data_IF_869013897101
#
_entry.id   IF_869013897101
#
_cell.length_a   1.000
_cell.length_b   1.000
_cell.length_c   1.000
_cell.angle_alpha   90.00
_cell.angle_beta   90.00
_cell.angle_gamma   90.00
#
_symmetry.space_group_name_H-M   'P 1'
#
loop_
_entity.id
_entity.type
_entity.pdbx_description
1 polymer ?
#
# COMPACT_ATOMS: atom_id res chain seq x y z
N UNK A 1 10.29 -5.62 9.17
CA UNK A 1 10.22 -7.27 9.76
C UNK A 1 11.17 -7.42 10.94
N UNK A 2 12.37 -6.77 10.95
CA UNK A 2 13.26 -6.92 11.99
C UNK A 2 12.96 -5.87 13.28
N UNK A 3 11.74 -5.86 13.55
CA UNK A 3 10.98 -4.57 14.24
C UNK A 3 11.92 -4.71 15.50
N UNK A 4 12.16 -4.38 16.59
CA UNK A 4 12.25 -4.41 18.09
C UNK A 4 10.47 -3.98 19.21
N UNK A 5 10.08 -4.33 19.87
CA UNK A 5 8.80 -4.35 20.54
C UNK A 5 8.65 -2.62 20.66
N UNK A 6 9.87 -1.66 21.47
CA UNK A 6 9.96 -0.03 21.59
C UNK A 6 9.57 0.08 20.51
N UNK A 7 10.23 -0.19 19.08
CA UNK A 7 10.33 0.48 17.67
C UNK A 7 8.89 0.38 17.27
N UNK A 8 8.38 -0.63 17.25
CA UNK A 8 6.47 -1.13 17.30
C UNK A 8 5.50 -0.22 18.07
N UNK A 9 5.96 -0.14 19.24
CA UNK A 9 5.40 1.03 20.14
C UNK A 9 4.86 2.09 19.49
N UNK A 10 5.92 2.85 18.47
CA UNK A 10 5.41 4.00 18.06
C UNK A 10 4.60 4.34 17.02
N UNK A 11 4.18 3.11 16.44
CA UNK A 11 3.55 2.45 15.11
C UNK A 11 2.00 2.47 16.07
N UNK A 12 2.13 2.25 17.00
CA UNK A 12 0.19 1.68 17.68
C UNK A 12 -0.88 2.74 17.13
N UNK A 13 -1.79 2.15 16.47
CA UNK A 13 -2.75 2.62 15.78
C UNK A 13 -3.01 3.11 14.30
N UNK A 14 -1.89 2.97 13.94
CA UNK A 14 -1.11 3.02 12.21
C UNK A 14 -1.67 1.51 11.55
N UNK A 15 -2.06 1.71 10.18
CA UNK A 15 -2.35 0.28 9.42
C UNK A 15 -1.25 -0.44 9.59
N UNK A 16 0.07 0.35 9.56
CA UNK A 16 1.75 -0.08 9.05
C UNK A 16 1.37 -1.14 10.49
N UNK A 17 1.25 -0.67 11.80
CA UNK A 17 1.48 -1.21 12.93
C UNK A 17 0.70 -2.91 12.86
N UNK A 18 -0.45 -2.88 12.36
CA UNK A 18 -1.32 -4.58 12.08
C UNK A 18 -0.60 -4.76 11.20
N UNK A 19 -0.40 -4.20 9.80
CA UNK A 19 0.43 -5.00 9.08
C UNK A 19 1.39 -5.40 9.00
N UNK A 20 2.36 -5.11 9.93
CA UNK A 20 3.50 -5.57 10.50
C UNK A 20 3.61 -6.76 11.51
N UNK A 21 2.99 -6.71 12.40
CA UNK A 21 2.06 -7.59 13.46
C UNK A 21 1.61 -8.57 12.19
N UNK A 22 0.90 -8.71 11.59
CA UNK A 22 -0.02 -10.19 10.85
C UNK A 22 1.23 -10.60 10.40
N UNK A 23 2.54 -9.38 9.43
CA UNK A 23 3.15 -10.43 8.56
C UNK A 23 4.10 -10.96 9.35
N UNK A 24 4.72 -10.58 10.44
CA UNK A 24 5.43 -11.21 11.31
C UNK A 24 5.10 -13.12 12.00
N UNK A 25 3.52 -12.46 12.10
CA UNK A 25 2.87 -13.89 12.44
C UNK A 25 3.09 -15.38 11.09
N UNK A 26 2.58 -14.44 9.99
CA UNK A 26 2.63 -15.03 8.92
C UNK A 26 4.25 -15.79 8.44
N UNK A 27 4.96 -15.03 8.91
CA UNK A 27 6.20 -15.95 8.62
C UNK A 27 6.63 -16.83 9.40
N UNK A 28 6.59 -16.80 10.51
CA UNK A 28 6.42 -17.58 11.95
C UNK A 28 5.67 -19.32 11.90
N UNK A 29 4.70 -18.69 10.72
CA UNK A 29 3.81 -19.80 10.55
C UNK A 29 4.78 -20.33 9.37
N UNK A 30 5.11 -20.20 8.42
CA UNK A 30 5.42 -20.29 7.42
C UNK A 30 6.85 -21.12 7.54
N UNK A 31 7.68 -20.45 8.38
CA UNK A 31 8.88 -20.86 8.89
C UNK A 31 8.53 -22.27 9.28
N UNK A 32 7.98 -22.26 10.60
CA UNK A 32 7.33 -23.82 10.79
C UNK A 32 7.27 -25.07 10.13
N UNK A 33 6.23 -24.54 9.01
CA UNK A 33 5.69 -25.45 8.58
C UNK A 33 6.64 -25.83 7.31
N UNK A 34 7.78 -25.01 6.20
CA UNK A 34 8.62 -25.35 5.60
C UNK A 34 9.57 -26.11 6.34
N UNK A 35 10.44 -25.85 7.99
CA UNK A 35 11.28 -26.35 8.59
C UNK A 35 10.58 -28.40 9.06
N UNK A 36 9.33 -28.02 9.06
CA UNK A 36 8.63 -29.11 9.63
C UNK A 36 8.64 -30.37 7.92
N UNK A 37 8.53 -29.58 6.73
CA UNK A 37 9.01 -30.33 5.61
C UNK A 37 10.27 -30.58 5.43
N UNK A 38 11.12 -29.88 5.70
CA UNK A 38 12.44 -29.90 5.25
C UNK A 38 13.07 -31.14 6.61
N UNK A 39 12.64 -31.20 7.28
CA UNK A 39 13.01 -32.64 8.16
C UNK A 39 12.30 -33.78 7.72
N UNK A 40 11.27 -33.84 7.25
CA UNK A 40 10.66 -35.22 6.88
C UNK A 40 12.09 -35.90 5.68
N UNK A 41 12.77 -34.76 4.85
CA UNK A 41 13.28 -35.16 3.53
C UNK A 41 15.12 -35.68 4.13
N UNK A 42 15.21 -34.12 4.85
CA UNK A 42 16.45 -33.92 5.59
C UNK A 42 16.71 -33.15 7.27
N UNK A 43 16.85 -34.04 7.46
CA UNK A 43 16.17 -33.72 9.47
C UNK A 43 17.60 -32.71 10.20
N UNK A 44 18.57 -33.17 9.37
CA UNK A 44 19.66 -32.04 9.49
C UNK A 44 19.50 -30.48 8.83
N UNK A 45 18.94 -30.54 7.92
CA UNK A 45 18.88 -29.37 6.75
C UNK A 45 17.59 -28.46 7.68
N UNK A 46 16.78 -29.18 8.22
CA UNK A 46 15.09 -28.76 8.78
C UNK A 46 15.52 -27.84 10.62
N UNK A 47 16.89 -29.18 11.00
CA UNK A 47 17.54 -28.34 11.94
C UNK A 47 18.06 -27.01 12.18
N UNK A 48 18.45 -26.67 10.74
CA UNK A 48 19.54 -25.48 10.76
C UNK A 48 18.48 -24.22 10.07
N UNK A 49 17.34 -25.07 9.34
CA UNK A 49 16.63 -23.69 9.11
C UNK A 49 15.64 -23.20 9.59
N UNK A 50 16.93 -21.93 10.38
CA UNK A 50 15.97 -20.85 11.76
C UNK A 50 15.13 -20.31 11.01
N UNK A 51 14.49 -19.45 11.55
CA UNK A 51 13.36 -18.35 11.86
C UNK A 51 14.28 -17.02 10.76
N UNK A 52 15.74 -16.89 11.65
CA UNK A 52 16.39 -16.42 10.90
C UNK A 52 17.22 -16.32 9.09
N UNK A 53 17.66 -17.65 9.16
CA UNK A 53 17.30 -18.10 7.75
C UNK A 53 16.11 -18.14 6.95
N UNK A 54 14.89 -18.07 7.05
CA UNK A 54 13.86 -17.68 6.85
C UNK A 54 13.28 -16.47 6.20
N UNK A 55 13.72 -15.20 7.38
CA UNK A 55 13.06 -14.20 7.44
C UNK A 55 14.54 -13.63 6.94
N UNK A 56 15.75 -13.48 6.55
CA UNK A 56 16.91 -13.31 5.73
C UNK A 56 16.54 -13.63 3.94
N UNK A 57 15.74 -14.57 3.51
CA UNK A 57 15.42 -15.11 2.82
C UNK A 57 14.20 -14.00 1.86
N UNK A 58 13.24 -14.43 2.82
CA UNK A 58 11.83 -13.39 2.63
C UNK A 58 12.51 -12.04 2.63
N UNK A 59 13.38 -11.32 2.97
CA UNK A 59 13.80 -9.97 3.21
C UNK A 59 14.51 -9.41 1.98
N UNK A 60 15.51 -10.56 1.65
CA UNK A 60 16.08 -10.33 -0.19
C UNK A 60 15.26 -10.52 -0.94
N UNK A 61 14.06 -11.85 -1.15
CA UNK A 61 13.24 -11.49 -2.30
C UNK A 61 12.39 -10.09 -2.49
N UNK A 62 12.18 -9.91 -0.74
CA UNK A 62 10.93 -8.77 -1.12
C UNK A 62 11.14 -7.68 -1.35
N UNK A 63 12.90 -7.32 -0.61
CA UNK A 63 13.50 -5.90 -1.16
C UNK A 63 14.12 -5.84 -2.74
N UNK A 64 14.60 -7.52 -2.90
CA UNK A 64 15.41 -7.06 -4.29
C UNK A 64 15.11 -7.39 -5.35
N UNK A 65 14.22 -8.61 -5.37
CA UNK A 65 13.54 -8.86 -6.50
C UNK A 65 12.57 -8.35 -7.64
N UNK A 66 12.87 -8.34 -9.04
CA UNK A 66 12.24 -7.74 -9.65
C UNK A 66 11.37 -8.40 -10.06
N UNK A 67 10.04 -8.12 -11.24
CA UNK A 67 9.37 -8.78 -11.88
C UNK A 67 9.61 -9.47 -12.82
N UNK A 68 9.44 -11.08 -13.27
CA UNK A 68 10.01 -11.90 -14.15
C UNK A 68 9.65 -11.77 -15.36
N UNK A 69 8.35 -10.48 -15.88
CA UNK A 69 7.84 -9.80 -17.01
C UNK A 69 9.17 -8.86 -17.54
N UNK A 70 9.91 -8.20 -16.68
CA UNK A 70 11.02 -7.19 -17.33
C UNK A 70 12.29 -8.39 -17.94
N UNK A 71 12.07 -9.78 -18.09
CA UNK A 71 12.88 -10.73 -18.82
C UNK A 71 12.54 -10.99 -20.42
N UNK A 72 11.18 -10.54 -20.45
CA UNK A 72 10.26 -10.44 -21.77
C UNK A 72 10.90 -9.81 -22.82
N UNK A 73 10.92 -9.96 -24.36
CA UNK A 73 11.23 -9.47 -25.33
C UNK A 73 10.53 -7.98 -25.52
N UNK A 74 9.58 -7.87 -24.65
CA UNK A 74 8.70 -6.36 -24.73
C UNK A 74 8.46 -6.45 -23.02
N UNK A 75 9.13 -5.74 -22.50
CA UNK A 75 9.06 -6.08 -21.10
C UNK A 75 8.22 -4.71 -20.49
N UNK A 76 7.24 -5.42 -19.58
CA UNK A 76 5.83 -4.75 -18.84
C UNK A 76 6.41 -4.82 -17.24
N UNK A 77 5.75 -3.63 -16.99
CA UNK A 77 5.51 -3.45 -15.65
C UNK A 77 4.15 -3.98 -15.12
N UNK A 78 3.42 -4.58 -16.14
CA UNK A 78 1.64 -4.51 -15.54
C UNK A 78 2.09 -6.31 -15.69
N UNK A 79 2.25 -7.05 -15.13
CA UNK A 79 1.66 -8.81 -15.16
C UNK A 79 0.07 -8.94 -15.57
N UNK A 80 -0.12 -9.46 -16.40
CA UNK A 80 -1.55 -9.74 -16.68
C UNK A 80 -1.95 -11.33 -16.28
N UNK A 81 -2.92 -12.12 -16.40
CA UNK A 81 -3.36 -13.45 -16.14
C UNK A 81 -2.76 -14.34 -17.06
N UNK A 82 -2.38 -13.94 -18.50
CA UNK A 82 -1.83 -14.61 -19.05
C UNK A 82 -0.13 -14.74 -19.12
N UNK A 83 0.06 -13.40 -18.92
CA UNK A 83 1.82 -13.48 -18.16
C UNK A 83 1.40 -13.29 -17.01
N UNK A 84 1.82 -14.06 -16.00
CA UNK A 84 1.54 -13.52 -14.49
C UNK A 84 3.36 -13.47 -13.99
N UNK A 85 3.68 -12.67 -13.18
CA UNK A 85 5.00 -11.49 -12.59
C UNK A 85 5.93 -13.09 -11.76
N UNK A 86 6.78 -13.24 -12.17
CA UNK A 86 7.01 -14.38 -10.84
C UNK A 86 8.70 -13.41 -9.93
N UNK A 87 8.95 -13.52 -8.83
CA UNK A 87 9.79 -12.67 -8.39
C UNK A 87 11.47 -13.61 -8.93
N UNK A 88 11.98 -12.38 -9.91
CA UNK A 88 13.66 -12.63 -9.84
C UNK A 88 14.11 -11.76 -9.42
N UNK A 89 15.65 -12.33 -9.00
CA UNK A 89 16.68 -11.87 -8.50
C UNK A 89 17.88 -11.35 -9.79
N UNK A 90 17.89 -10.19 -9.86
CA UNK A 90 18.77 -9.62 -10.94
C UNK A 90 20.15 -9.13 -10.29
N UNK A 91 21.32 -10.36 -10.09
CA UNK A 91 22.71 -9.64 -9.21
C UNK A 91 23.29 -8.27 -9.97
N UNK A 92 23.51 -7.30 -9.39
CA UNK A 92 24.42 -6.33 -9.79
C UNK A 92 22.96 -5.02 -9.72
N UNK A 93 22.40 -5.63 -10.28
CA UNK A 93 20.73 -4.87 -10.67
C UNK A 93 19.96 -4.06 -9.78
N UNK A 94 20.06 -5.39 -9.10
CA UNK A 94 19.31 -5.24 -7.75
C UNK A 94 20.25 -4.74 -6.75
N UNK A 95 21.65 -3.99 -6.96
CA UNK A 95 22.09 -2.90 -5.88
C UNK A 95 22.19 -1.39 -6.21
N UNK A 96 20.70 -1.15 -7.08
CA UNK A 96 20.66 -0.07 -7.84
C UNK A 96 19.80 0.85 -6.75
N UNK A 97 19.87 1.75 -5.49
CA UNK A 97 18.85 2.15 -4.62
C UNK A 97 17.65 3.09 -5.88
N UNK A 98 16.60 3.83 -5.01
CA UNK A 98 15.49 4.14 -5.34
C UNK A 98 15.63 5.98 -5.32
N UNK A 99 15.40 5.97 -6.47
CA UNK A 99 14.89 7.89 -6.71
C UNK A 99 13.71 7.83 -7.34
N UNK A 100 12.33 8.75 -6.37
CA UNK A 100 11.22 8.65 -7.24
C UNK A 100 11.37 9.60 -8.55
N UNK A 101 10.49 8.99 -8.78
CA UNK A 101 10.64 9.71 -10.81
C UNK A 101 11.81 9.70 -11.33
N UNK A 102 12.83 9.18 -11.16
CA UNK A 102 14.36 8.93 -11.82
C UNK A 102 13.39 8.56 -13.15
N UNK A 103 14.05 9.05 -14.32
CA UNK A 103 13.83 8.37 -15.42
C UNK A 103 14.40 7.00 -15.98
N UNK A 104 14.26 6.12 -15.79
CA UNK A 104 14.57 4.63 -16.23
C UNK A 104 14.17 4.02 -17.36
N UNK A 105 14.80 2.87 -18.48
CA UNK A 105 14.39 2.39 -19.10
C UNK A 105 14.97 0.81 -19.09
N UNK A 106 13.87 -0.08 -19.03
CA UNK A 106 14.43 -1.63 -18.65
C UNK A 106 14.66 -2.07 -20.52
N UNK A 107 15.60 -2.61 -20.57
CA UNK A 107 15.41 -3.07 -22.11
C UNK A 107 15.95 -4.60 -21.88
N UNK A 108 15.84 -5.58 -22.71
CA UNK A 108 16.26 -6.93 -23.36
C UNK A 108 16.35 -6.92 -24.46
N UNK A 109 17.94 -7.22 -24.82
CA UNK A 109 18.84 -7.50 -25.87
C UNK A 109 18.92 -8.84 -26.25
N UNK A 110 18.48 -9.12 -27.46
CA UNK A 110 19.30 -10.30 -27.54
C UNK A 110 21.05 -10.40 -27.82
N UNK A 111 21.79 -11.08 -27.43
CA UNK A 111 23.31 -10.64 -28.36
C UNK A 111 23.16 -11.37 -29.18
N UNK A 112 23.18 -10.17 -30.46
CA UNK A 112 23.96 -10.80 -31.97
C UNK A 112 25.26 -10.59 -31.80
N UNK A 113 25.69 -12.24 -31.92
CA UNK A 113 26.46 -12.08 -33.08
C UNK A 113 26.22 -13.24 -33.77
N UNK A 114 25.86 -12.58 -35.14
CA UNK A 114 25.28 -13.41 -36.39
C UNK A 114 25.98 -14.60 -37.02
N UNK A 115 27.25 -14.88 -35.87
CA UNK A 115 28.23 -15.63 -36.33
C UNK A 115 27.70 -16.93 -35.10
N UNK A 116 27.13 -17.17 -33.99
CA UNK A 116 27.13 -17.88 -32.74
C UNK A 116 25.92 -18.53 -33.34
N UNK A 117 25.26 -18.32 -34.19
CA UNK A 117 24.04 -19.22 -34.53
C UNK A 117 24.33 -20.39 -35.33
N UNK A 118 25.67 -20.12 -36.31
CA UNK A 118 26.42 -21.12 -36.95
C UNK A 118 27.31 -21.74 -36.30
N UNK A 119 28.10 -21.23 -35.55
CA UNK A 119 28.97 -21.65 -34.53
C UNK A 119 28.63 -22.89 -33.27
N UNK A 120 27.20 -22.59 -32.62
CA UNK A 120 26.24 -23.73 -32.15
C UNK A 120 25.86 -24.69 -32.91
N UNK A 121 25.60 -24.93 -34.09
CA UNK A 121 25.17 -26.09 -34.95
C UNK A 121 26.14 -26.44 -35.26
N UNK A 122 27.64 -26.43 -35.10
CA UNK A 122 28.80 -27.36 -35.41
C UNK A 122 29.58 -27.96 -34.17
N UNK A 123 29.14 -27.19 -33.12
CA UNK A 123 29.52 -27.45 -31.34
C UNK A 123 28.97 -28.67 -31.04
N UNK A 124 27.56 -28.70 -31.38
CA UNK A 124 26.89 -29.62 -30.85
C UNK A 124 26.57 -31.10 -31.08
N UNK A 125 27.21 -32.30 -30.76
CA UNK A 125 27.05 -33.34 -31.20
C UNK A 125 25.38 -34.34 -31.65
N UNK A 126 25.47 -34.59 -32.78
CA UNK A 126 24.60 -34.65 -34.06
C UNK A 126 23.26 -35.36 -32.45
N UNK A 127 24.09 -36.30 -31.93
CA UNK A 127 22.98 -37.24 -31.06
C UNK A 127 22.02 -36.31 -29.88
N UNK A 128 22.22 -35.12 -29.76
CA UNK A 128 21.52 -33.68 -28.80
C UNK A 128 20.36 -33.50 -29.56
N UNK A 129 19.40 -33.98 -30.58
CA UNK A 129 18.42 -33.01 -31.27
C UNK A 129 17.22 -33.32 -29.57
N UNK A 130 16.46 -32.21 -29.21
CA UNK A 130 15.13 -31.94 -28.87
C UNK A 130 14.97 -30.30 -28.23
N UNK A 131 14.59 -29.40 -29.18
CA UNK A 131 14.19 -28.53 -28.58
C UNK A 131 14.95 -27.62 -27.31
N UNK A 132 14.58 -28.02 -25.97
CA UNK A 132 14.99 -27.86 -24.56
C UNK A 132 16.12 -26.78 -25.03
N UNK A 133 17.00 -27.02 -25.16
CA UNK A 133 18.88 -26.65 -25.26
C UNK A 133 18.84 -25.12 -26.53
N UNK A 134 18.07 -25.61 -27.22
CA UNK A 134 18.17 -24.31 -28.31
C UNK A 134 17.31 -23.20 -27.54
N UNK A 135 16.57 -24.11 -27.10
CA UNK A 135 15.87 -22.25 -26.00
C UNK A 135 16.96 -21.53 -24.86
N UNK A 136 17.32 -23.09 -24.40
CA UNK A 136 18.00 -22.53 -23.11
C UNK A 136 19.84 -21.99 -23.82
N UNK A 137 20.34 -22.32 -24.68
CA UNK A 137 21.28 -21.66 -25.51
C UNK A 137 20.46 -19.88 -26.15
N UNK A 138 19.04 -20.03 -26.84
CA UNK A 138 18.77 -18.14 -26.99
C UNK A 138 18.51 -17.46 -25.67
N UNK A 139 17.85 -18.35 -24.88
CA UNK A 139 17.91 -17.75 -23.51
C UNK A 139 19.25 -16.87 -22.99
N UNK A 140 20.30 -18.20 -22.66
CA UNK A 140 21.58 -17.55 -22.47
C UNK A 140 22.16 -15.92 -23.11
N UNK A 141 21.67 -15.94 -24.15
CA UNK A 141 22.26 -14.40 -25.01
C UNK A 141 20.92 -13.61 -24.83
N UNK A 142 20.47 -13.38 -24.02
CA UNK A 142 19.44 -12.63 -23.18
C UNK A 142 20.15 -11.51 -22.27
N UNK A 143 20.29 -10.23 -22.73
CA UNK A 143 20.80 -9.54 -21.97
C UNK A 143 19.99 -8.35 -21.12
N UNK A 144 20.22 -8.12 -19.85
CA UNK A 144 18.78 -7.13 -19.60
C UNK A 144 20.16 -6.16 -19.11
N UNK A 145 19.56 -4.94 -19.77
CA UNK A 145 19.87 -3.84 -19.16
C UNK A 145 19.06 -2.53 -18.92
N UNK A 146 19.28 -1.51 -17.81
CA UNK A 146 18.89 -0.46 -17.83
C UNK A 146 19.67 0.84 -18.09
N UNK A 147 18.91 1.85 -18.56
CA UNK A 147 19.22 3.28 -18.74
C UNK A 147 18.54 4.30 -17.88
N UNK A 148 19.92 4.93 -18.02
CA UNK A 148 18.94 6.14 -17.27
C UNK A 148 19.08 7.14 -17.92
N UNK A 149 17.77 7.61 -17.88
CA UNK A 149 17.26 9.11 -18.88
C UNK A 149 17.53 10.06 -18.57
N UNK A 150 18.42 10.66 -17.46
CA UNK A 150 18.92 11.71 -16.97
C UNK A 150 20.94 11.39 -16.90
N UNK A 151 21.48 13.06 -17.26
CA UNK A 151 22.63 12.89 -16.97
C UNK A 151 22.72 12.53 -15.23
N UNK A 152 24.11 11.47 -15.45
CA UNK A 152 24.42 11.12 -14.14
C UNK A 152 26.06 12.48 -13.94
N UNK A 153 26.06 13.05 -12.70
CA UNK A 153 27.76 13.46 -12.96
C UNK A 153 28.43 12.40 -12.30
N UNK A 154 29.79 12.66 -12.91
CA UNK A 154 30.96 11.44 -12.19
C UNK A 154 30.95 11.63 -10.70
N UNK A 155 30.62 10.54 -10.26
CA UNK A 155 30.95 10.39 -8.79
C UNK A 155 29.50 10.69 -7.99
N UNK A 156 28.57 10.85 -9.06
CA UNK A 156 27.22 10.81 -8.28
C UNK A 156 26.36 9.03 -8.48
N UNK A 157 25.47 8.88 -7.30
CA UNK A 157 25.19 7.45 -7.36
C UNK A 157 23.91 7.61 -8.58
N UNK A 158 24.34 6.16 -9.36
CA UNK A 158 23.16 5.52 -9.89
C UNK A 158 22.24 4.77 -9.82
N UNK A 159 20.99 5.88 -9.68
CA UNK A 159 19.37 5.18 -8.81
C UNK A 159 18.52 4.65 -10.26
N UNK A 160 18.05 3.49 -9.39
CA UNK A 160 16.72 2.93 -9.89
C UNK A 160 15.30 3.94 -9.60
N UNK A 161 14.20 3.71 -10.81
CA UNK A 161 13.24 3.97 -10.04
C UNK A 161 11.79 2.57 -9.37
N UNK A 162 11.56 2.28 -8.46
CA UNK A 162 10.85 1.58 -7.80
C UNK A 162 9.49 2.09 -8.44
N UNK A 163 8.85 3.18 -8.36
CA UNK A 163 7.79 3.65 -8.97
C UNK A 163 6.70 4.27 -7.58
N UNK A 164 6.13 4.66 -7.57
CA UNK A 164 5.28 5.59 -6.85
C UNK A 164 4.53 5.27 -5.96
N UNK A 165 5.46 4.59 -4.74
CA UNK A 165 4.80 4.13 -3.75
C UNK A 165 5.03 4.69 -1.95
N UNK A 166 3.67 4.06 -1.88
CA UNK A 166 3.34 5.13 -0.37
C UNK A 166 4.59 4.77 0.57
N UNK A 167 4.83 5.25 1.73
CA UNK A 167 6.12 4.98 2.70
C UNK A 167 5.52 3.47 3.49
N UNK A 168 4.54 3.43 3.34
CA UNK A 168 3.77 1.62 3.97
C UNK A 168 3.92 0.74 3.45
N UNK A 169 4.47 0.80 2.04
CA UNK A 169 4.95 -0.17 1.16
C UNK A 169 6.65 -0.18 1.02
N UNK A 170 6.94 1.20 1.07
CA UNK A 170 8.34 1.05 0.90
C UNK A 170 8.74 0.59 2.28
N UNK A 171 8.59 0.73 3.11
CA UNK A 171 8.88 0.77 4.85
C UNK A 171 8.57 -1.42 4.87
N UNK A 172 7.65 -2.02 4.20
CA UNK A 172 7.48 -3.31 4.40
C UNK A 172 8.31 -4.12 3.32
N UNK A 173 8.72 -3.56 2.18
CA UNK A 173 8.80 -4.22 1.24
C UNK A 173 10.40 -3.87 1.17
N UNK A 174 11.12 -2.51 1.43
CA UNK A 174 12.36 -2.35 1.52
C UNK A 174 13.08 -1.67 2.60
N UNK A 175 12.50 -1.37 3.69
CA UNK A 175 12.84 -1.05 4.60
C UNK A 175 13.58 0.79 5.05
N UNK A 176 13.36 0.86 4.35
CA UNK A 176 13.11 2.89 4.22
C UNK A 176 11.72 3.84 4.29
N UNK A 177 12.06 5.03 3.95
CA UNK A 177 10.71 5.85 3.96
C UNK A 177 11.15 7.12 3.20
N UNK A 178 10.40 7.80 2.71
CA UNK A 178 10.80 9.22 1.81
C UNK A 178 10.15 10.07 2.74
N UNK A 179 10.91 11.56 3.19
CA UNK A 179 9.92 12.57 3.59
C UNK A 179 9.42 13.41 2.86
N UNK A 180 8.02 13.79 2.91
CA UNK A 180 7.61 14.76 2.06
C UNK A 180 6.63 13.65 1.01
N UNK A 181 6.71 12.11 1.51
CA UNK A 181 6.43 11.55 0.17
C UNK A 181 4.48 11.87 -0.22
N UNK A 182 4.55 12.41 -1.35
CA UNK A 182 3.07 12.79 -1.92
C UNK A 182 3.07 11.31 -2.31
N UNK A 183 3.13 10.51 -2.22
CA UNK A 183 2.72 9.26 -2.74
C UNK A 183 2.27 8.79 -1.33
N UNK A 184 2.18 8.87 -0.39
CA UNK A 184 1.67 8.54 0.78
C UNK A 184 -0.26 8.04 1.07
N UNK A 185 -0.35 7.08 1.36
CA UNK A 185 -1.94 6.65 1.47
C UNK A 185 -2.37 6.26 2.88
N UNK A 186 -3.39 6.37 3.26
CA UNK A 186 -4.00 5.38 4.39
C UNK A 186 -5.32 4.83 3.76
N UNK A 187 -5.56 3.35 4.04
CA UNK A 187 -6.02 2.67 4.24
C UNK A 187 -7.26 2.64 5.35
N UNK A 188 -8.58 3.12 5.17
CA UNK A 188 -10.10 3.03 5.81
C UNK A 188 -10.72 2.08 5.51
N UNK A 189 -11.74 1.75 6.44
CA UNK A 189 -12.56 1.01 6.58
C UNK A 189 -14.03 1.02 7.34
N UNK A 190 -15.03 1.19 7.03
CA UNK A 190 -15.90 1.34 8.04
C UNK A 190 -16.25 -0.04 8.59
N UNK A 191 -17.46 -0.34 9.58
CA UNK A 191 -18.17 -1.26 10.36
C UNK A 191 -18.86 -1.45 9.15
N UNK A 192 -19.08 -3.18 9.47
CA UNK A 192 -19.60 -3.73 8.13
C UNK A 192 -19.88 -4.07 6.83
N UNK A 193 -18.60 -3.33 6.56
CA UNK A 193 -18.08 -3.34 5.45
C UNK A 193 -17.37 -4.12 5.17
N UNK A 194 -17.12 -5.22 4.09
CA UNK A 194 -15.79 -5.43 3.63
C UNK A 194 -14.68 -5.21 2.80
N UNK A 195 -15.09 -3.56 2.03
CA UNK A 195 -14.24 -3.38 0.89
C UNK A 195 -13.74 -1.83 2.12
N UNK A 196 -12.13 -1.83 1.50
CA UNK A 196 -11.29 -1.20 1.84
C UNK A 196 -11.30 0.17 0.92
N UNK A 197 -10.70 1.06 1.39
CA UNK A 197 -10.69 2.11 0.93
C UNK A 197 -8.94 2.56 0.69
N UNK A 198 -7.85 2.79 -0.40
CA UNK A 198 -6.94 3.50 -0.17
C UNK A 198 -6.89 4.69 -0.77
N UNK A 199 -6.25 5.73 0.31
CA UNK A 199 -7.22 7.24 0.01
C UNK A 199 -5.43 8.48 0.27
N UNK A 200 -5.09 8.31 -0.83
CA UNK A 200 -3.60 9.52 -1.04
C UNK A 200 -3.56 11.12 -0.64
N UNK A 201 -2.54 11.30 -0.29
CA UNK A 201 -2.05 13.03 -0.39
C UNK A 201 -3.16 13.85 -1.40
N UNK A 202 -3.41 14.55 -1.11
CA UNK A 202 -4.34 15.58 -2.14
C UNK A 202 -3.41 15.75 -3.51
N UNK A 203 -4.15 15.13 -4.76
CA UNK A 203 -3.21 15.38 -5.91
C UNK A 203 -2.61 14.09 -6.20
N UNK A 204 -3.14 13.28 -5.55
CA UNK A 204 -2.75 11.65 -6.37
C UNK A 204 -3.84 11.13 -6.96
N UNK A 205 -3.02 10.27 -7.69
CA UNK A 205 -4.47 9.77 -8.97
C UNK A 205 -5.19 8.83 -8.01
N UNK A 206 -6.35 8.91 -8.30
CA UNK A 206 -7.70 8.15 -7.95
C UNK A 206 -8.02 8.74 -6.15
N UNK A 207 -7.77 9.62 -5.68
CA UNK A 207 -7.79 9.82 -4.46
C UNK A 207 -9.20 10.58 -4.57
N UNK A 208 -9.91 11.25 -5.40
CA UNK A 208 -11.41 11.40 -5.06
C UNK A 208 -12.57 10.81 -5.00
N UNK A 209 -11.89 9.33 -6.30
CA UNK A 209 -12.71 8.45 -6.43
C UNK A 209 -12.85 7.40 -5.27
N UNK A 210 -11.72 7.40 -4.65
CA UNK A 210 -11.73 6.40 -3.12
C UNK A 210 -12.39 7.22 -2.56
N UNK A 211 -12.54 8.91 -2.36
CA UNK A 211 -13.33 9.14 -1.38
C UNK A 211 -14.96 9.66 -1.16
N UNK A 212 -15.06 9.57 -2.91
CA UNK A 212 -16.56 9.11 -2.92
C UNK A 212 -16.85 8.28 -2.92
N UNK A 213 -16.37 7.04 -3.39
CA UNK A 213 -16.93 5.39 -2.39
C UNK A 213 -16.55 4.92 -1.22
N UNK A 214 -15.56 5.69 -0.30
CA UNK A 214 -15.96 6.16 1.23
C UNK A 214 -17.39 6.82 1.44
N UNK A 215 -17.04 7.72 0.97
CA UNK A 215 -18.73 8.49 1.18
C UNK A 215 -19.93 7.52 0.61
N UNK A 216 -19.95 6.86 -0.57
CA UNK A 216 -21.08 5.97 -0.80
C UNK A 216 -20.97 5.23 -0.01
N UNK A 217 -20.25 4.35 0.92
CA UNK A 217 -20.30 2.94 1.94
C UNK A 217 -21.16 3.66 3.10
N UNK A 218 -21.12 5.03 3.31
CA UNK A 218 -21.31 5.67 4.82
C UNK A 218 -22.65 6.06 4.53
N UNK A 219 -22.92 6.51 3.46
CA UNK A 219 -24.21 6.76 3.13
C UNK A 219 -25.10 5.44 2.97
N UNK A 220 -24.85 4.24 2.62
CA UNK A 220 -25.42 3.56 2.61
C UNK A 220 -26.21 2.71 3.66
N UNK A 221 -24.37 3.10 4.40
CA UNK A 221 -25.02 2.81 6.13
C UNK A 221 -26.16 3.29 6.66
N UNK A 222 -25.73 4.84 7.00
CA UNK A 222 -26.82 5.55 7.52
C UNK A 222 -28.08 5.34 7.18
N UNK A 223 -28.44 5.16 5.28
CA UNK A 223 -29.91 4.64 4.79
C UNK A 223 -30.58 3.43 5.07
N UNK A 224 -29.27 2.60 5.06
CA UNK A 224 -29.69 1.13 5.95
C UNK A 224 -30.64 1.46 7.22
N UNK A 225 -29.90 2.05 8.08
CA UNK A 225 -30.22 2.65 9.38
C UNK A 225 -32.03 3.14 9.32
N UNK A 226 -32.31 4.27 8.98
CA UNK A 226 -33.36 4.68 8.37
C UNK A 226 -34.79 4.32 7.95
N UNK A 227 -34.22 2.98 7.21
CA UNK A 227 -35.32 2.22 6.90
C UNK A 227 -35.81 1.14 7.60
N UNK A 228 -35.68 1.00 8.67
CA UNK A 228 -36.28 0.73 9.81
C UNK A 228 -37.85 0.75 10.03
N UNK A 229 -38.12 1.94 9.31
CA UNK A 229 -39.45 2.36 9.78
C UNK A 229 -40.28 3.12 7.97
N UNK A 230 -40.86 1.68 7.86
CA UNK A 230 -41.75 2.11 6.72
C UNK A 230 -42.62 3.03 6.69
N UNK A 231 -42.03 4.24 5.88
CA UNK A 231 -42.99 5.19 5.31
C UNK A 231 -43.84 5.33 4.07
N UNK A 232 -44.95 5.67 3.92
CA UNK A 232 -45.84 5.16 2.84
C UNK A 232 -46.13 6.51 1.85
N UNK A 233 -45.68 6.16 0.82
CA UNK A 233 -45.73 7.38 -0.30
C UNK A 233 -45.86 8.52 0.02
N UNK A 234 -45.11 8.88 0.43
CA UNK A 234 -45.28 10.76 0.63
C UNK A 234 -44.74 11.54 -0.35
N UNK A 235 -44.85 12.77 -0.88
CA UNK A 235 -44.48 14.01 -1.37
C UNK A 235 -42.96 14.09 -1.83
N UNK A 236 -42.93 14.70 -3.52
CA UNK A 236 -41.31 14.61 -3.83
C UNK A 236 -40.57 15.52 -3.24
N UNK A 237 -41.15 16.49 -2.17
CA UNK A 237 -40.27 17.33 -1.55
C UNK A 237 -39.41 16.61 0.01
N UNK A 238 -40.52 15.68 0.50
CA UNK A 238 -40.46 15.38 1.57
C UNK A 238 -39.36 14.25 1.76
N UNK A 239 -39.15 13.06 0.32
CA UNK A 239 -37.96 12.54 -0.03
C UNK A 239 -36.87 13.29 -0.41
N UNK A 240 -37.06 14.36 -0.97
CA UNK A 240 -35.57 15.30 -1.35
C UNK A 240 -34.96 15.50 0.25
N UNK A 241 -35.61 15.89 1.05
CA UNK A 241 -35.27 16.83 2.42
C UNK A 241 -34.75 15.43 3.13
N UNK A 242 -35.19 14.04 3.26
CA UNK A 242 -34.53 13.20 3.47
C UNK A 242 -32.97 12.25 2.93
N UNK A 243 -33.23 12.34 1.47
CA UNK A 243 -32.03 12.41 0.84
C UNK A 243 -30.78 13.30 1.11
N UNK A 244 -31.26 14.43 1.69
CA UNK A 244 -30.23 15.33 2.01
C UNK A 244 -29.69 15.29 3.11
N UNK A 245 -30.57 15.08 4.16
CA UNK A 245 -30.08 14.11 6.14
C UNK A 245 -28.98 13.67 5.44
N UNK A 246 -29.47 12.49 5.21
CA UNK A 246 -29.01 11.01 4.98
C UNK A 246 -27.39 11.08 4.27
N UNK A 247 -26.86 12.14 3.64
CA UNK A 247 -25.99 13.01 3.02
C UNK A 247 -24.92 13.83 3.82
N UNK A 248 -25.28 14.43 4.80
CA UNK A 248 -25.35 15.17 5.84
C UNK A 248 -24.90 14.32 6.96
N UNK A 249 -25.86 13.19 7.58
CA UNK A 249 -25.18 12.43 8.31
C UNK A 249 -24.10 11.24 8.17
N UNK A 250 -24.02 10.95 6.94
CA UNK A 250 -23.03 10.27 6.08
C UNK A 250 -21.70 11.13 6.65
N UNK A 251 -21.72 12.28 5.89
CA UNK A 251 -20.78 13.65 6.28
C UNK A 251 -20.28 13.70 7.32
N UNK A 252 -21.06 13.75 8.03
CA UNK A 252 -20.70 14.21 9.92
C UNK A 252 -20.40 12.78 10.57
N UNK A 253 -20.79 11.37 10.35
CA UNK A 253 -20.29 10.23 10.74
C UNK A 253 -19.07 9.84 10.15
N UNK A 254 -18.25 10.43 8.69
CA UNK A 254 -17.29 9.91 8.54
C UNK A 254 -16.58 11.06 8.89
N UNK A 255 -16.79 12.49 8.76
CA UNK A 255 -15.63 13.10 9.49
C UNK A 255 -15.18 13.23 11.27
N UNK A 256 -16.07 12.67 11.68
CA UNK A 256 -16.01 11.85 13.04
C UNK A 256 -15.18 10.57 13.15
N UNK A 257 -15.71 9.67 12.33
CA UNK A 257 -14.30 8.61 12.06
C UNK A 257 -13.40 8.91 11.84
N UNK A 258 -12.99 9.72 11.16
CA UNK A 258 -11.78 10.67 10.82
C UNK A 258 -10.65 11.01 11.74
N UNK A 259 -11.88 11.87 12.45
CA UNK A 259 -11.04 12.73 13.82
C UNK A 259 -10.36 11.66 14.54
N UNK A 260 -11.64 10.54 14.84
CA UNK A 260 -11.67 9.52 15.92
C UNK A 260 -10.22 8.72 15.40
N UNK A 261 -10.14 8.14 13.61
CA UNK A 261 -8.58 7.78 13.80
C UNK A 261 -7.62 8.63 14.12
N UNK A 262 -7.41 10.04 13.78
CA UNK A 262 -6.12 11.14 14.03
C UNK A 262 -6.06 10.86 15.61
N UNK A 263 -6.93 11.14 16.22
CA UNK A 263 -6.61 10.84 17.43
C UNK A 263 -5.68 9.95 18.23
N UNK A 264 -6.26 9.08 16.83
CA UNK A 264 -5.23 7.35 18.12
C UNK A 264 -3.87 7.19 17.02
N UNK A 265 -3.63 8.47 15.79
CA UNK A 265 -2.67 7.93 15.76
C UNK A 265 -1.37 8.43 16.52
N UNK A 266 0.19 8.52 16.52
CA UNK A 266 0.95 8.72 17.32
C UNK A 266 1.08 10.17 16.80
N UNK A 267 1.87 11.20 18.04
CA UNK A 267 1.27 12.36 17.70
C UNK A 267 3.15 12.86 17.24
N UNK A 268 3.65 12.59 16.33
CA UNK A 268 4.95 12.41 15.94
C UNK A 268 5.33 14.16 15.31
N UNK A 269 6.48 14.90 14.94
CA UNK A 269 6.67 16.23 14.18
C UNK A 269 8.05 15.88 14.08
N UNK A 270 8.49 16.28 12.41
CA UNK A 270 9.47 15.80 11.55
C UNK A 270 10.99 15.80 12.39
N UNK A 271 10.81 16.92 13.20
CA UNK A 271 11.98 17.53 13.80
C UNK A 271 12.19 16.81 15.34
N UNK A 272 11.50 15.87 15.70
CA UNK A 272 11.88 15.30 16.89
C UNK A 272 12.33 14.58 16.83
N UNK A 273 13.77 13.84 17.76
CA UNK A 273 14.66 13.58 18.11
C UNK A 273 14.49 11.99 18.57
N UNK A 274 14.90 10.99 18.14
CA UNK A 274 14.68 10.04 19.19
C UNK A 274 14.84 10.12 20.32
N UNK A 275 13.21 10.26 20.62
CA UNK A 275 12.70 9.65 22.17
C UNK A 275 13.95 8.66 23.20
N UNK A 276 14.49 7.65 22.44
CA UNK A 276 14.61 6.25 23.11
C UNK A 276 15.95 5.94 22.50
N UNK A 277 16.97 6.13 22.45
CA UNK A 277 18.29 6.04 20.63
C UNK A 277 18.95 5.10 21.79
N UNK A 278 19.14 4.64 22.55
CA UNK A 278 19.27 3.00 23.08
C UNK A 278 18.49 1.92 22.79
N UNK A 279 17.11 2.12 22.55
CA UNK A 279 16.37 0.98 21.65
C UNK A 279 15.52 1.26 20.77
N UNK A 280 15.57 2.64 19.88
CA UNK A 280 15.32 2.95 18.91
C UNK A 280 16.40 3.29 18.11
N UNK A 281 16.33 2.27 16.73
CA UNK A 281 17.42 2.33 15.92
C UNK A 281 17.31 4.32 15.22
N UNK A 282 18.40 5.45 14.80
CA UNK A 282 18.14 6.13 14.72
C UNK A 282 17.32 6.22 12.79
N UNK A 283 17.88 5.00 12.35
CA UNK A 283 17.06 5.06 10.89
C UNK A 283 15.77 4.83 11.03
N UNK A 284 15.48 4.09 11.77
CA UNK A 284 13.77 3.27 12.12
C UNK A 284 13.18 4.54 12.63
N UNK A 285 13.80 5.46 13.73
CA UNK A 285 13.39 6.20 14.06
C UNK A 285 12.70 7.44 12.97
N UNK A 286 13.69 8.05 11.86
CA UNK A 286 13.11 8.69 10.60
C UNK A 286 11.90 7.76 9.54
N UNK A 287 12.28 6.57 9.64
CA UNK A 287 10.95 5.54 9.39
C UNK A 287 9.57 6.06 9.53
N UNK A 288 9.95 6.03 11.17
CA UNK A 288 8.89 6.15 11.89
C UNK A 288 8.33 7.79 11.90
N UNK A 289 9.02 8.56 11.96
CA UNK A 289 8.67 9.97 11.69
C UNK A 289 7.57 10.47 10.44
N UNK A 290 8.57 9.74 9.12
CA UNK A 290 7.94 9.95 7.93
C UNK A 290 6.83 9.49 7.18
N UNK A 291 6.64 8.31 7.82
CA UNK A 291 5.26 7.48 7.65
C UNK A 291 4.34 8.10 8.68
N UNK A 292 4.53 8.61 9.87
CA UNK A 292 3.41 8.70 10.68
C UNK A 292 2.97 10.02 10.56
N UNK A 293 3.86 11.03 10.21
CA UNK A 293 3.56 12.49 9.52
C UNK A 293 2.84 12.13 8.63
N UNK A 294 3.33 11.39 7.50
CA UNK A 294 2.43 11.09 6.02
C UNK A 294 0.69 10.79 6.36
N UNK A 295 0.82 9.87 7.23
CA UNK A 295 -0.67 9.65 7.62
C UNK A 295 -1.65 10.07 8.52
N UNK A 296 -1.13 11.37 8.82
CA UNK A 296 -1.87 12.20 10.27
C UNK A 296 -1.91 13.27 8.85
N UNK A 297 -1.07 13.61 8.02
CA UNK A 297 -1.78 14.51 6.68
C UNK A 297 -2.56 14.42 5.96
N UNK A 298 -2.67 13.11 5.90
CA UNK A 298 -3.40 12.34 4.71
C UNK A 298 -4.67 12.52 5.66
N UNK A 299 -5.18 12.27 6.99
CA UNK A 299 -6.38 12.27 7.95
C UNK A 299 -6.83 13.69 8.04
N UNK A 300 -5.59 14.75 8.12
CA UNK A 300 -6.35 16.02 8.24
C UNK A 300 -6.77 16.70 7.07
N UNK A 301 -6.21 15.86 6.01
CA UNK A 301 -6.43 16.57 4.45
C UNK A 301 -8.23 16.27 4.18
N UNK A 302 -8.25 14.76 4.61
CA UNK A 302 -9.59 14.08 4.73
C UNK A 302 -10.64 14.92 5.26
N UNK A 303 -10.37 15.00 6.39
CA UNK A 303 -11.51 15.95 7.58
C UNK A 303 -11.86 17.55 6.72
N UNK A 304 -11.01 17.89 6.26
CA UNK A 304 -10.70 19.39 5.81
C UNK A 304 -12.43 18.93 4.52
N UNK A 305 -11.78 18.30 4.06
CA UNK A 305 -12.26 17.60 2.84
C UNK A 305 -14.45 17.29 2.81
N UNK A 306 -14.30 16.22 4.38
CA UNK A 306 -15.55 15.98 4.30
C UNK A 306 -16.21 17.17 5.29
N UNK A 307 -15.33 18.26 5.91
CA UNK A 307 -15.97 19.31 6.35
C UNK A 307 -16.43 20.36 5.30
N UNK A 308 -15.82 20.83 4.21
CA UNK A 308 -16.31 21.04 2.99
C UNK A 308 -17.29 20.66 2.18
N UNK A 309 -17.40 19.53 2.13
CA UNK A 309 -18.68 18.63 1.49
C UNK A 309 -19.70 18.80 2.42
N UNK A 310 -19.87 19.09 3.82
CA UNK A 310 -20.99 19.33 4.38
C UNK A 310 -21.14 20.32 4.64
N UNK A 311 -20.64 21.04 4.27
CA UNK A 311 -20.72 22.96 3.97
C UNK A 311 -21.22 23.11 2.33
N UNK A 312 -21.16 22.16 1.85
CA UNK A 312 -21.28 22.70 0.48
C UNK A 312 -23.07 21.74 0.27
N UNK A 313 -23.26 20.84 1.06
CA UNK A 313 -24.89 19.52 0.66
C UNK A 313 -25.42 20.98 1.84
N UNK A 314 -25.32 21.34 2.93
CA UNK A 314 -25.50 22.48 4.13
C UNK A 314 -26.30 23.79 2.72
N UNK A 315 -25.10 24.22 2.34
CA UNK A 315 -25.89 25.53 1.56
C UNK A 315 -26.33 25.15 0.26
N UNK A 316 -26.72 24.07 -0.79
CA UNK A 316 -27.05 23.56 -1.10
C UNK A 316 -28.74 23.39 -1.17
N UNK A 317 -29.13 22.88 0.37
CA UNK A 317 -30.21 22.50 0.83
C UNK A 317 -30.81 23.86 1.39
N UNK A 318 -30.31 24.76 1.82
CA UNK A 318 -30.60 26.17 2.40
C UNK A 318 -30.82 26.76 0.56
N UNK A 319 -30.39 26.40 0.08
CA UNK A 319 -30.97 27.34 -1.93
C UNK A 319 -32.01 26.64 -1.98
N UNK A 320 -32.85 25.68 -1.41
CA UNK A 320 -33.57 25.22 -2.25
C UNK A 320 -34.99 25.61 -1.26
N UNK A 321 -34.67 26.36 0.02
CA UNK A 321 -35.41 26.77 1.11
C UNK A 321 -36.32 25.61 2.04
N UNK A 322 -35.38 24.13 1.92
CA UNK A 322 -35.48 23.31 3.14
C UNK A 322 -34.71 23.66 4.52
N UNK A 323 -34.68 23.66 5.79
CA UNK A 323 -34.12 23.44 6.89
C UNK A 323 -33.95 22.70 8.06
N UNK A 324 -33.19 21.93 8.41
CA UNK A 324 -32.31 21.19 9.03
C UNK A 324 -33.21 21.22 10.39
N UNK A 325 -34.55 20.37 10.74
CA UNK A 325 -34.87 20.18 11.40
C UNK A 325 -34.39 19.74 12.69
N UNK A 326 -33.73 19.88 13.89
CA UNK A 326 -33.09 19.63 14.87
C UNK A 326 -34.58 18.59 15.80
N UNK A 327 -34.32 17.57 15.56
CA UNK A 327 -35.00 16.77 16.80
C UNK A 327 -34.38 17.70 18.62
N UNK A 328 -35.22 18.31 19.53
CA UNK A 328 -34.87 18.98 20.18
C UNK A 328 -35.55 17.71 21.18
N UNK A 329 -34.37 17.03 21.31
CA UNK A 329 -34.47 15.83 22.39
C UNK A 329 -35.24 16.43 23.44
N UNK A 330 -36.39 16.29 24.03
CA UNK A 330 -37.58 16.69 24.69
C UNK A 330 -37.21 15.31 25.78
N UNK A 331 -35.89 15.40 26.42
CA UNK A 331 -35.67 15.32 27.32
C UNK A 331 -36.02 16.56 28.43
N UNK A 332 -37.22 16.45 28.75
CA UNK A 332 -38.50 17.38 29.43
C UNK A 332 -38.15 16.28 31.11
N UNK A 333 -37.36 16.30 31.74
CA UNK A 333 -37.52 16.32 33.54
C UNK A 333 -38.74 15.97 33.13
N UNK A 334 -39.39 14.51 33.85
CA UNK A 334 -40.23 14.07 34.66
C UNK A 334 -39.69 14.08 36.21
N UNK A 335 -39.37 15.11 36.00
CA UNK A 335 -39.27 15.27 38.31
C UNK A 335 -40.69 15.74 38.37
N UNK A 336 -41.80 15.10 39.03
CA UNK A 336 -42.68 15.40 39.99
C UNK A 336 -43.79 14.16 39.94
N UNK A 337 -43.69 13.46 41.26
CA UNK A 337 -44.65 13.05 42.52
C UNK A 337 -45.58 12.05 42.08
N UNK A 338 -45.17 10.98 42.78
CA UNK A 338 -46.25 10.38 43.90
C UNK A 338 -45.24 9.64 44.80
#
# INVERSE_FOLDING_TARGET
MTWNATEMSFLQGTNLYHATSQRIQEFESDHEQCRALFRQVNRDLGDRFTLERYLTAAIYLSSRAFPSTLLSLSPTLSPSPESPAHPVLLPILDCLNHARGQPVTWQVDKSGHPSIEDDLATLLPPSIQHQNIQSAVLDSLLKISIKIGTFVQQGAEVCNNYGPKPNAELILGYGFALPDNPDDTIILQLGGSARKWEIGRKGCANREIAIEGLFEDALRIVTLESKGEEHGSQASELVLQEAFEAKLDAGNFLLDAVKVKLGRLPVIIASQPNPEPTSVRGSVWEMIVYYVEGQRLCLLELAAYFSGKIDSITTEMASLGMSIEYEEDDDADEDEDE
#
